data_IF_306071985452
#
_entry.id   IF_306071985452
#
_cell.length_a   1.000
_cell.length_b   1.000
_cell.length_c   1.000
_cell.angle_alpha   90.00
_cell.angle_beta   90.00
_cell.angle_gamma   90.00
#
_symmetry.space_group_name_H-M   'P 1'
#
loop_
_entity.id
_entity.type
_entity.pdbx_description
1 polymer ?
#
# COMPACT_ATOMS: atom_id res chain seq x y z
N UNK A 1 29.41 -22.35 2.51
CA UNK A 1 27.90 -22.46 1.65
C UNK A 1 26.88 -23.03 2.67
N UNK A 2 26.10 -21.74 3.46
CA UNK A 2 25.43 -21.89 4.10
C UNK A 2 23.62 -21.39 3.70
N UNK A 3 23.43 -22.29 3.12
CA UNK A 3 21.52 -21.87 2.71
C UNK A 3 20.86 -20.66 3.11
N UNK A 4 20.91 -19.54 2.91
CA UNK A 4 20.19 -18.26 3.31
C UNK A 4 19.11 -18.66 3.64
N UNK A 5 17.53 -19.42 3.86
CA UNK A 5 16.41 -19.90 3.25
C UNK A 5 15.67 -18.53 3.23
N UNK A 6 15.90 -17.15 2.25
CA UNK A 6 14.96 -16.18 2.34
C UNK A 6 13.71 -17.09 2.17
N UNK A 7 12.93 -16.54 3.26
CA UNK A 7 11.74 -16.55 2.81
C UNK A 7 10.84 -14.82 1.99
N UNK A 8 11.02 -15.15 1.26
CA UNK A 8 10.86 -14.31 -0.31
C UNK A 8 9.42 -14.41 0.31
N UNK A 9 8.56 -13.56 0.44
CA UNK A 9 7.00 -13.25 1.01
C UNK A 9 6.55 -13.41 -0.90
N UNK A 10 6.27 -14.25 -1.45
CA UNK A 10 5.94 -13.81 -2.77
C UNK A 10 4.60 -13.39 -2.43
N UNK A 11 4.47 -12.23 -3.22
CA UNK A 11 2.89 -11.74 -3.07
C UNK A 11 1.93 -12.51 -4.07
N UNK A 12 1.20 -13.02 -3.93
CA UNK A 12 0.31 -13.59 -4.82
C UNK A 12 -0.94 -12.92 -5.24
N UNK A 13 -0.66 -12.39 -6.63
CA UNK A 13 -2.03 -11.40 -6.91
C UNK A 13 -2.28 -11.84 -8.00
N UNK A 14 -3.85 -12.11 -8.67
CA UNK A 14 -4.45 -12.15 -9.16
C UNK A 14 -5.21 -11.41 -10.05
N UNK A 15 -5.33 -11.40 -11.58
CA UNK A 15 -6.00 -10.16 -12.44
C UNK A 15 -6.97 -10.90 -12.89
N UNK A 16 -8.23 -10.67 -12.34
CA UNK A 16 -9.75 -10.70 -13.09
C UNK A 16 -9.54 -9.54 -14.08
N UNK A 17 -9.83 -9.81 -15.43
CA UNK A 17 -10.25 -9.27 -15.92
C UNK A 17 -11.47 -9.31 -17.02
N UNK A 18 -12.59 -8.14 -16.79
CA UNK A 18 -13.62 -8.07 -17.35
C UNK A 18 -13.61 -7.69 -18.88
N UNK A 19 -13.75 -8.11 -20.14
CA UNK A 19 -14.16 -8.42 -20.97
C UNK A 19 -15.13 -7.22 -21.44
N UNK A 20 -14.89 -5.73 -21.73
CA UNK A 20 -15.26 -5.13 -22.55
C UNK A 20 -15.14 -4.54 -24.03
N UNK A 21 -16.29 -4.92 -24.91
CA UNK A 21 -16.89 -4.24 -26.44
C UNK A 21 -16.89 -2.55 -25.83
N UNK A 22 -15.79 -1.35 -26.67
CA UNK A 22 -16.73 -0.23 -26.47
C UNK A 22 -16.84 0.28 -28.43
N UNK A 23 -17.60 1.52 -28.38
CA UNK A 23 -17.88 2.25 -29.74
C UNK A 23 -18.12 3.31 -29.50
N UNK A 24 -18.05 3.64 -30.29
CA UNK A 24 -18.88 5.37 -30.55
C UNK A 24 -19.00 5.27 -31.81
N UNK A 25 -20.89 5.37 -30.80
CA UNK A 25 -21.91 6.10 -33.02
C UNK A 25 -22.00 7.34 -32.65
N UNK A 26 -22.14 7.89 -33.94
CA UNK A 26 -22.61 8.99 -34.12
C UNK A 26 -23.79 9.34 -35.16
N UNK A 27 -24.35 10.09 -34.71
CA UNK A 27 -25.96 10.49 -35.13
C UNK A 27 -26.03 11.82 -36.00
N UNK A 28 -26.31 12.25 -37.51
CA UNK A 28 -26.23 13.47 -37.53
C UNK A 28 -27.48 13.55 -38.20
N UNK A 29 -27.94 14.58 -37.40
CA UNK A 29 -29.71 14.86 -38.37
C UNK A 29 -29.84 16.34 -38.77
N UNK A 30 -29.99 16.75 -40.02
CA UNK A 30 -29.84 17.87 -41.54
C UNK A 30 -31.09 17.96 -40.42
N UNK A 31 -31.41 19.59 -40.80
CA UNK A 31 -32.71 20.45 -41.12
C UNK A 31 -33.43 19.77 -39.87
N UNK A 32 -32.55 19.87 -38.52
CA UNK A 32 -33.20 19.39 -36.97
C UNK A 32 -34.67 20.30 -36.32
N UNK A 33 -34.14 21.46 -36.80
CA UNK A 33 -35.36 22.70 -36.44
C UNK A 33 -36.87 22.72 -37.21
N UNK A 34 -36.98 21.27 -38.47
CA UNK A 34 -38.07 20.84 -39.37
C UNK A 34 -38.55 19.84 -38.01
N UNK A 35 -38.16 19.17 -37.35
CA UNK A 35 -38.32 18.09 -36.54
C UNK A 35 -39.13 18.77 -35.27
N UNK A 36 -39.36 20.45 -35.17
CA UNK A 36 -40.11 20.42 -34.54
C UNK A 36 -41.98 21.14 -35.28
N UNK A 37 -42.05 21.16 -36.62
CA UNK A 37 -42.94 21.50 -37.12
C UNK A 37 -43.82 20.40 -37.67
N UNK A 38 -43.68 19.38 -37.67
CA UNK A 38 -44.40 17.86 -37.61
C UNK A 38 -44.94 17.06 -36.35
N UNK A 39 -45.60 16.87 -36.72
CA UNK A 39 -46.18 15.72 -35.42
C UNK A 39 -45.31 14.78 -35.20
N UNK A 40 -43.98 14.87 -35.56
CA UNK A 40 -42.93 13.32 -35.27
C UNK A 40 -42.64 13.74 -33.54
N UNK A 41 -43.33 12.57 -32.68
CA UNK A 41 -43.23 12.54 -31.27
C UNK A 41 -42.10 12.28 -31.04
N UNK A 42 -41.04 11.40 -32.13
CA UNK A 42 -39.95 10.29 -31.79
C UNK A 42 -38.97 10.36 -32.98
N UNK A 43 -37.67 10.23 -33.10
CA UNK A 43 -37.04 9.91 -34.56
C UNK A 43 -36.22 8.56 -33.84
N UNK A 44 -36.02 7.92 -34.64
CA UNK A 44 -34.94 7.08 -34.25
C UNK A 44 -33.64 6.96 -35.05
N UNK A 45 -32.27 6.55 -34.78
CA UNK A 45 -31.51 6.49 -35.38
C UNK A 45 -31.47 5.22 -36.39
N UNK A 46 -30.69 4.92 -37.09
CA UNK A 46 -30.21 3.63 -37.82
C UNK A 46 -29.64 2.40 -36.73
N UNK A 47 -29.93 1.29 -37.08
CA UNK A 47 -29.46 0.59 -35.90
C UNK A 47 -27.86 0.09 -36.40
N UNK A 48 -26.70 0.41 -35.15
CA UNK A 48 -25.43 -0.20 -35.14
C UNK A 48 -25.26 -1.29 -34.56
N UNK A 49 -23.93 -1.62 -34.41
CA UNK A 49 -23.64 -3.18 -34.15
C UNK A 49 -22.35 -3.39 -33.45
N UNK A 50 -22.61 -4.28 -32.04
CA UNK A 50 -21.50 -4.57 -31.62
C UNK A 50 -20.66 -5.67 -31.79
N UNK A 51 -19.49 -5.99 -31.63
CA UNK A 51 -19.19 -7.25 -31.64
C UNK A 51 -18.89 -8.01 -32.81
N UNK A 52 -17.77 -8.83 -32.72
CA UNK A 52 -17.36 -9.68 -33.89
C UNK A 52 -18.71 -10.07 -34.59
N UNK A 53 -19.44 -10.77 -34.10
CA UNK A 53 -20.51 -11.13 -34.73
C UNK A 53 -21.75 -10.41 -34.70
N UNK A 54 -22.19 -8.73 -34.91
CA UNK A 54 -22.88 -8.16 -34.53
C UNK A 54 -24.03 -8.38 -33.67
N UNK A 55 -23.64 -9.45 -32.49
CA UNK A 55 -24.61 -9.21 -31.41
C UNK A 55 -25.14 -8.61 -30.67
N UNK A 56 -24.50 -7.59 -30.15
CA UNK A 56 -25.57 -6.58 -29.47
C UNK A 56 -25.93 -5.89 -30.82
N UNK A 57 -27.30 -4.97 -30.99
CA UNK A 57 -27.80 -4.43 -31.92
C UNK A 57 -28.72 -3.45 -30.76
N UNK A 58 -27.93 -1.95 -31.47
CA UNK A 58 -28.30 -0.82 -30.42
C UNK A 58 -28.91 0.07 -31.49
N UNK A 59 -29.65 0.97 -31.43
CA UNK A 59 -30.26 2.40 -31.63
C UNK A 59 -30.34 3.40 -30.59
N UNK A 60 -30.38 4.87 -31.41
CA UNK A 60 -31.05 5.57 -30.55
C UNK A 60 -32.10 6.18 -30.53
N UNK A 61 -33.10 6.38 -29.78
CA UNK A 61 -35.04 7.37 -29.81
C UNK A 61 -34.43 8.83 -29.27
N UNK A 62 -34.80 9.50 -29.93
CA UNK A 62 -34.89 11.02 -29.58
C UNK A 62 -35.93 11.18 -29.84
N UNK A 63 -36.81 12.73 -28.83
CA UNK A 63 -37.81 12.97 -28.75
C UNK A 63 -37.32 14.67 -28.63
N UNK A 64 -37.79 15.26 -29.71
CA UNK A 64 -37.08 16.91 -29.86
C UNK A 64 -37.71 17.59 -29.01
N UNK A 65 -38.96 17.00 -28.37
CA UNK A 65 -39.80 18.03 -27.58
C UNK A 65 -40.27 16.98 -26.17
N UNK A 66 -39.23 16.76 -25.89
CA UNK A 66 -39.84 15.47 -24.42
C UNK A 66 -40.59 14.60 -24.68
N UNK A 67 -40.35 13.30 -23.98
CA UNK A 67 -40.88 12.32 -23.91
C UNK A 67 -42.42 12.26 -23.26
N UNK A 68 -43.07 13.24 -22.94
CA UNK A 68 -43.99 13.67 -22.41
C UNK A 68 -44.24 15.23 -21.69
N UNK A 69 -45.22 15.73 -21.52
CA UNK A 69 -45.84 16.97 -21.24
C UNK A 69 -44.73 17.82 -20.49
N UNK A 70 -44.38 17.39 -19.58
CA UNK A 70 -43.39 17.88 -18.27
C UNK A 70 -42.33 17.94 -19.01
N UNK A 71 -41.73 17.21 -19.82
CA UNK A 71 -39.89 17.24 -20.76
C UNK A 71 -40.37 18.49 -22.05
N UNK A 72 -41.18 18.55 -22.78
CA UNK A 72 -41.52 19.12 -23.54
C UNK A 72 -40.28 20.57 -24.07
N UNK A 73 -40.00 20.81 -23.06
CA UNK A 73 -38.65 22.20 -23.49
C UNK A 73 -37.85 21.65 -23.35
N UNK A 74 -37.58 19.95 -23.35
CA UNK A 74 -35.93 19.35 -23.73
C UNK A 74 -36.06 18.26 -24.50
N UNK A 75 -34.85 18.58 -25.03
CA UNK A 75 -34.76 17.14 -25.91
C UNK A 75 -34.64 15.97 -24.66
N UNK A 76 -35.42 14.81 -25.71
CA UNK A 76 -34.69 13.12 -24.08
C UNK A 76 -34.13 12.63 -25.64
N UNK A 77 -33.11 11.64 -24.90
CA UNK A 77 -32.55 10.84 -25.81
C UNK A 77 -32.31 9.59 -24.82
N UNK A 78 -32.64 7.84 -25.72
CA UNK A 78 -32.47 6.65 -25.17
C UNK A 78 -31.68 5.73 -26.03
N UNK A 79 -30.66 5.29 -25.52
CA UNK A 79 -30.37 4.16 -25.92
C UNK A 79 -31.21 2.80 -26.07
N UNK A 80 -31.63 2.28 -26.80
CA UNK A 80 -32.45 0.91 -26.99
C UNK A 80 -31.32 -0.29 -27.44
N UNK A 81 -31.58 -1.25 -26.50
CA UNK A 81 -31.01 -2.82 -26.99
C UNK A 81 -32.45 -2.93 -28.27
N UNK A 82 -31.67 -3.53 -29.33
CA UNK A 82 -32.82 -4.27 -30.24
C UNK A 82 -32.43 -5.18 -30.54
N UNK A 83 -31.46 -6.36 -30.44
CA UNK A 83 -31.43 -7.97 -30.39
C UNK A 83 -31.41 -8.08 -29.66
N UNK A 84 -32.37 -9.66 -30.01
CA UNK A 84 -32.81 -10.71 -28.74
C UNK A 84 -31.56 -10.88 -27.86
N UNK A 85 -31.69 -11.14 -26.47
CA UNK A 85 -30.80 -11.86 -26.02
C UNK A 85 -31.04 -12.82 -24.87
N UNK A 86 -30.37 -14.09 -24.77
CA UNK A 86 -30.48 -15.00 -23.56
C UNK A 86 -30.46 -14.40 -22.21
N UNK A 87 -29.24 -13.20 -22.36
CA UNK A 87 -29.54 -13.33 -20.64
C UNK A 87 -29.33 -11.60 -21.09
N UNK A 88 -29.49 -11.00 -19.56
CA UNK A 88 -29.34 -9.27 -19.90
C UNK A 88 -28.18 -8.98 -20.34
N UNK A 89 -27.71 -7.86 -20.89
CA UNK A 89 -27.01 -7.17 -21.55
C UNK A 89 -26.08 -6.03 -20.46
N UNK A 90 -25.00 -6.10 -19.75
CA UNK A 90 -24.40 -4.94 -18.86
C UNK A 90 -23.68 -4.10 -20.12
N UNK A 91 -24.09 -2.77 -19.86
CA UNK A 91 -23.73 -1.85 -20.66
C UNK A 91 -23.79 -0.37 -20.09
N UNK A 92 -22.75 0.81 -20.11
CA UNK A 92 -22.92 1.58 -19.72
C UNK A 92 -22.66 2.68 -20.93
N UNK A 93 -23.30 3.95 -21.34
CA UNK A 93 -23.38 4.90 -22.21
C UNK A 93 -23.07 6.42 -21.39
N UNK A 94 -22.29 7.45 -22.72
CA UNK A 94 -22.55 8.42 -22.62
C UNK A 94 -22.88 8.94 -23.60
N UNK A 95 -23.72 10.38 -23.72
CA UNK A 95 -24.36 10.93 -24.96
C UNK A 95 -23.56 12.50 -24.67
N UNK A 96 -23.24 12.54 -25.94
CA UNK A 96 -22.42 13.97 -26.48
C UNK A 96 -23.17 14.83 -27.15
N UNK A 97 -22.85 15.98 -27.41
CA UNK A 97 -22.73 16.64 -28.81
C UNK A 97 -21.66 17.13 -29.80
N UNK A 98 -21.35 17.06 -30.58
CA UNK A 98 -20.42 16.93 -31.52
C UNK A 98 -20.46 18.71 -32.21
N UNK A 99 -19.69 19.24 -31.94
CA UNK A 99 -20.14 20.72 -32.07
C UNK A 99 -19.58 20.96 -33.78
N UNK A 100 -19.44 22.04 -34.23
CA UNK A 100 -18.99 22.06 -36.07
C UNK A 100 -17.29 21.99 -36.06
N UNK A 101 -16.47 22.72 -35.00
CA UNK A 101 -15.16 22.57 -34.15
C UNK A 101 -14.78 21.17 -34.47
N UNK A 102 -15.40 19.99 -34.21
CA UNK A 102 -14.85 18.81 -33.78
C UNK A 102 -15.28 18.45 -32.48
N UNK A 103 -15.32 19.43 -31.52
CA UNK A 103 -15.37 19.28 -30.26
C UNK A 103 -16.36 18.66 -29.82
N UNK A 104 -16.24 17.75 -28.91
CA UNK A 104 -17.12 16.65 -28.02
C UNK A 104 -17.45 17.17 -26.79
N UNK A 105 -18.79 17.84 -26.65
CA UNK A 105 -19.14 18.15 -25.43
C UNK A 105 -19.89 17.64 -24.77
N UNK A 106 -19.98 16.54 -23.76
CA UNK A 106 -20.48 15.42 -22.77
C UNK A 106 -21.74 16.30 -22.03
N UNK A 107 -22.62 15.57 -22.49
CA UNK A 107 -24.42 16.23 -21.39
C UNK A 107 -24.79 15.25 -20.39
N UNK A 108 -24.44 14.23 -20.58
CA UNK A 108 -24.28 12.95 -19.75
C UNK A 108 -23.74 11.63 -19.58
N UNK A 109 -23.73 11.10 -18.60
CA UNK A 109 -22.78 9.86 -18.28
C UNK A 109 -23.86 8.91 -17.30
N UNK A 110 -24.01 7.53 -18.46
CA UNK A 110 -24.79 6.47 -17.86
C UNK A 110 -24.29 5.68 -17.16
N UNK A 111 -24.39 5.08 -15.80
CA UNK A 111 -23.62 4.13 -15.50
C UNK A 111 -24.14 2.38 -15.57
N UNK A 112 -23.18 1.56 -15.46
CA UNK A 112 -23.24 0.52 -15.80
C UNK A 112 -24.90 -0.56 -15.25
N UNK A 113 -26.08 -0.89 -16.67
CA UNK A 113 -27.11 -1.20 -16.22
C UNK A 113 -27.25 -1.94 -17.06
N UNK A 114 -28.44 -3.20 -16.62
CA UNK A 114 -28.59 -4.28 -17.19
C UNK A 114 -30.10 -4.05 -18.19
N UNK A 115 -29.33 -4.43 -19.70
CA UNK A 115 -30.75 -4.35 -21.00
C UNK A 115 -30.79 -6.06 -20.74
N UNK A 116 -32.27 -5.80 -21.69
CA UNK A 116 -32.67 -6.65 -22.01
C UNK A 116 -33.70 -6.34 -23.59
N UNK A 117 -34.10 -7.12 -24.63
CA UNK A 117 -34.31 -6.63 -25.94
C UNK A 117 -35.54 -5.66 -25.63
N UNK A 118 -35.62 -4.72 -26.16
CA UNK A 118 -36.18 -3.56 -26.13
C UNK A 118 -36.08 -2.72 -25.59
N UNK A 119 -35.64 -2.62 -24.12
CA UNK A 119 -35.10 -1.99 -23.15
C UNK A 119 -34.55 -0.69 -23.44
N UNK A 120 -35.07 0.11 -23.11
CA UNK A 120 -34.16 2.05 -23.31
C UNK A 120 -34.63 2.39 -21.95
N UNK A 121 -32.63 2.84 -22.20
CA UNK A 121 -32.43 3.89 -21.04
C UNK A 121 -31.51 5.35 -21.23
N UNK A 122 -32.00 6.19 -20.91
CA UNK A 122 -31.79 7.60 -21.66
C UNK A 122 -32.15 8.29 -20.49
N UNK A 123 -32.45 9.76 -20.95
CA UNK A 123 -32.69 10.89 -20.24
C UNK A 123 -33.60 11.53 -20.69
N UNK A 124 -34.74 11.33 -19.94
CA UNK A 124 -35.93 12.74 -20.09
C UNK A 124 -35.81 14.19 -20.37
N UNK A 125 -34.57 14.73 -19.82
CA UNK A 125 -34.33 16.21 -20.00
C UNK A 125 -32.92 16.16 -20.13
N UNK A 126 -32.64 15.46 -21.04
CA UNK A 126 -30.82 15.60 -21.57
C UNK A 126 -30.32 17.25 -21.73
N UNK A 127 -30.95 18.04 -22.61
CA UNK A 127 -30.48 19.71 -22.76
C UNK A 127 -31.86 19.90 -23.17
N UNK A 128 -31.87 21.50 -22.33
CA UNK A 128 -33.05 22.30 -22.92
C UNK A 128 -33.27 22.74 -24.37
N UNK A 129 -33.73 22.50 -24.54
CA UNK A 129 -34.36 22.72 -26.37
C UNK A 129 -33.72 24.96 -26.48
N UNK A 130 -34.22 25.76 -26.20
CA UNK A 130 -33.83 26.63 -25.81
C UNK A 130 -32.02 27.19 -26.16
N UNK A 131 -31.35 26.38 -24.85
CA UNK A 131 -30.32 26.40 -24.81
C UNK A 131 -29.27 25.57 -26.02
N UNK A 132 -29.98 24.11 -26.86
CA UNK A 132 -29.34 23.32 -27.60
C UNK A 132 -29.91 24.45 -28.98
N UNK A 133 -30.56 25.31 -29.26
CA UNK A 133 -30.84 26.41 -30.42
C UNK A 133 -30.21 27.51 -30.30
N UNK A 134 -29.83 28.28 -29.26
CA UNK A 134 -28.97 29.12 -28.87
C UNK A 134 -27.46 29.55 -29.90
N UNK A 135 -27.36 29.98 -30.74
CA UNK A 135 -26.52 30.01 -31.49
C UNK A 135 -25.27 30.32 -31.36
N UNK A 136 -25.54 30.95 -30.11
CA UNK A 136 -24.58 31.75 -28.99
C UNK A 136 -23.34 30.10 -28.09
N UNK A 137 -24.39 28.83 -28.12
CA UNK A 137 -23.75 27.75 -27.94
C UNK A 137 -22.38 27.23 -28.75
N UNK A 138 -22.93 27.26 -30.04
CA UNK A 138 -22.57 26.50 -30.53
C UNK A 138 -22.63 25.39 -31.36
N UNK A 139 -23.71 24.94 -30.50
CA UNK A 139 -23.98 23.23 -30.63
C UNK A 139 -24.47 22.72 -32.07
N UNK A 140 -24.77 23.63 -32.91
CA UNK A 140 -25.38 22.93 -34.38
C UNK A 140 -25.12 23.85 -35.21
N UNK A 141 -24.59 23.83 -36.89
CA UNK A 141 -24.85 24.37 -37.83
C UNK A 141 -25.04 24.15 -38.87
N UNK A 142 -25.98 24.87 -39.77
CA UNK A 142 -26.21 24.92 -40.71
C UNK A 142 -27.61 23.94 -40.73
N UNK A 143 -28.23 24.16 -39.70
CA UNK A 143 -29.70 23.49 -38.88
C UNK A 143 -29.10 22.13 -38.54
N UNK A 144 -27.80 21.67 -38.45
CA UNK A 144 -27.71 19.87 -38.14
C UNK A 144 -26.71 19.80 -37.16
N UNK A 145 -27.26 18.97 -36.39
CA UNK A 145 -27.48 18.52 -35.21
C UNK A 145 -26.59 17.14 -35.44
N UNK A 146 -25.05 17.02 -34.24
CA UNK A 146 -24.03 15.78 -34.46
C UNK A 146 -24.15 15.52 -33.05
N UNK A 147 -25.16 14.16 -32.45
CA UNK A 147 -25.47 13.76 -31.36
C UNK A 147 -24.09 12.28 -31.71
N UNK A 148 -23.43 12.09 -30.45
CA UNK A 148 -22.46 11.08 -30.32
C UNK A 148 -23.03 9.88 -29.11
N UNK A 149 -23.10 8.89 -29.21
CA UNK A 149 -23.06 8.01 -28.33
C UNK A 149 -22.38 6.68 -28.05
N UNK A 150 -21.19 7.16 -26.71
CA UNK A 150 -20.08 6.22 -26.28
C UNK A 150 -20.96 4.70 -25.96
N UNK A 151 -21.01 3.76 -26.29
CA UNK A 151 -21.32 2.76 -25.67
C UNK A 151 -20.32 1.75 -25.26
N UNK A 152 -20.49 0.74 -24.08
CA UNK A 152 -19.15 0.04 -23.37
C UNK A 152 -20.44 -1.25 -22.87
N UNK A 153 -20.02 -2.25 -23.17
CA UNK A 153 -21.11 -3.59 -23.13
C UNK A 153 -19.72 -4.70 -22.63
N UNK A 154 -20.00 -4.70 -21.23
CA UNK A 154 -19.70 -6.39 -20.49
C UNK A 154 -19.94 -7.41 -21.33
N UNK A 155 -19.31 -8.24 -21.90
CA UNK A 155 -19.23 -9.60 -22.71
C UNK A 155 -19.52 -10.74 -21.62
N UNK A 156 -19.47 -11.16 -20.59
CA UNK A 156 -19.24 -11.57 -19.55
C UNK A 156 -18.44 -12.77 -19.80
N UNK A 157 -17.37 -12.11 -20.30
CA UNK A 157 -16.08 -13.30 -20.39
C UNK A 157 -15.44 -12.80 -19.05
N UNK A 158 -14.99 -13.46 -18.58
CA UNK A 158 -13.49 -12.85 -17.25
C UNK A 158 -12.46 -13.74 -18.01
N UNK A 159 -11.67 -12.79 -18.11
CA UNK A 159 -10.26 -13.70 -18.27
C UNK A 159 -9.36 -13.58 -16.70
N UNK A 160 -9.52 -14.46 -16.41
CA UNK A 160 -8.74 -15.07 -15.28
C UNK A 160 -7.17 -15.41 -15.79
N UNK A 161 -6.34 -14.66 -15.18
CA UNK A 161 -5.45 -14.72 -15.66
C UNK A 161 -4.14 -14.69 -14.43
N UNK A 162 -3.17 -16.02 -13.79
CA UNK A 162 -2.27 -15.59 -13.30
C UNK A 162 -1.54 -14.21 -14.37
N UNK A 163 -1.35 -12.95 -13.49
CA UNK A 163 -1.18 -11.55 -14.39
C UNK A 163 -0.05 -11.98 -15.23
N UNK A 164 -0.13 -12.26 -16.32
CA UNK A 164 0.83 -12.58 -17.46
C UNK A 164 1.88 -11.31 -17.09
N UNK A 165 3.11 -11.59 -17.14
CA UNK A 165 4.28 -11.05 -17.54
C UNK A 165 4.49 -10.30 -18.43
N UNK A 166 3.73 -8.69 -18.51
CA UNK A 166 4.64 -7.67 -19.26
C UNK A 166 6.44 -7.90 -19.09
N UNK A 167 6.67 -7.69 -20.32
CA UNK A 167 8.46 -7.81 -19.90
C UNK A 167 8.72 -6.59 -19.05
N UNK A 168 8.99 -6.79 -18.00
CA UNK A 168 9.52 -6.10 -16.89
C UNK A 168 10.46 -5.53 -17.03
N UNK A 169 10.47 -3.65 -17.92
CA UNK A 169 11.87 -2.89 -16.83
C UNK A 169 12.46 -3.62 -15.67
N UNK A 170 13.21 -4.21 -15.24
CA UNK A 170 13.85 -4.88 -14.03
C UNK A 170 13.52 -3.71 -13.34
N UNK A 171 12.33 -3.95 -12.42
CA UNK A 171 11.85 -3.07 -10.72
C UNK A 171 13.28 -2.73 -10.45
N UNK A 172 13.50 -1.65 -9.65
CA UNK A 172 14.41 -1.10 -9.80
C UNK A 172 14.86 -2.02 -8.15
N UNK A 173 15.68 -2.84 -7.71
CA UNK A 173 15.36 -3.48 -6.84
C UNK A 173 15.18 -2.63 -5.73
N UNK A 174 14.31 -3.22 -4.87
CA UNK A 174 13.75 -2.07 -3.99
C UNK A 174 14.71 -0.81 -3.80
N UNK A 175 14.85 0.54 -4.03
CA UNK A 175 15.55 1.21 -3.89
C UNK A 175 16.33 1.26 -2.28
N UNK A 176 15.38 1.02 -1.81
CA UNK A 176 15.77 0.83 0.18
C UNK A 176 16.69 -0.10 0.10
N UNK A 177 16.26 -1.13 -0.28
CA UNK A 177 16.86 -2.56 0.31
C UNK A 177 18.58 -2.82 -0.77
N UNK A 178 18.71 -1.70 -1.72
CA UNK A 178 19.96 -1.94 -2.30
C UNK A 178 21.07 -0.42 -1.67
N UNK A 179 19.96 0.39 -1.19
CA UNK A 179 20.66 1.61 0.21
C UNK A 179 21.37 0.78 1.42
N UNK A 180 20.04 -0.10 1.85
CA UNK A 180 21.03 -0.96 3.05
C UNK A 180 21.81 -1.73 2.85
N UNK A 181 22.07 -2.76 1.70
CA UNK A 181 22.81 -3.43 1.58
C UNK A 181 24.11 -2.56 1.09
N UNK A 182 24.52 -1.21 0.13
CA UNK A 182 25.46 -0.12 -0.56
C UNK A 182 26.00 0.19 1.38
N UNK A 183 25.23 0.52 2.32
CA UNK A 183 25.41 0.41 3.79
C UNK A 183 26.04 -0.51 4.47
N UNK A 184 25.92 -1.74 4.62
CA UNK A 184 26.44 -2.77 4.45
C UNK A 184 27.64 -3.25 3.99
N UNK A 185 27.38 -2.67 2.72
CA UNK A 185 28.96 -2.87 1.79
C UNK A 185 29.93 -1.91 2.60
N UNK A 186 29.32 -0.64 2.96
CA UNK A 186 30.71 0.52 3.47
C UNK A 186 30.91 -0.02 4.21
N UNK A 187 30.07 -0.44 5.40
CA UNK A 187 30.84 -1.14 6.67
C UNK A 187 31.68 -2.00 6.61
N UNK A 188 31.25 -3.50 5.70
CA UNK A 188 32.05 -4.38 5.65
C UNK A 188 33.49 -4.45 5.16
N UNK A 189 33.11 -3.25 4.10
CA UNK A 189 34.66 -2.94 3.34
C UNK A 189 35.33 -1.76 4.03
N UNK A 190 34.75 -1.31 4.96
CA UNK A 190 35.72 0.10 6.11
C UNK A 190 35.67 0.88 4.92
N UNK A 191 34.56 1.31 3.61
CA UNK A 191 34.90 2.03 2.60
C UNK A 191 35.06 4.01 3.26
N UNK A 192 35.76 4.56 3.28
CA UNK A 192 35.95 5.90 3.72
C UNK A 192 35.94 5.94 5.33
N UNK A 193 36.01 5.07 6.26
CA UNK A 193 35.81 4.73 7.57
C UNK A 193 36.92 5.71 7.91
N UNK A 194 36.22 6.73 8.88
CA UNK A 194 36.91 7.99 9.84
C UNK A 194 37.17 7.90 11.16
N UNK A 195 36.82 6.57 11.68
CA UNK A 195 36.79 6.44 13.33
C UNK A 195 36.92 5.13 13.35
N UNK A 196 37.54 4.80 14.52
CA UNK A 196 37.97 3.21 15.15
C UNK A 196 36.73 3.23 16.58
N UNK A 197 36.05 2.11 16.65
CA UNK A 197 35.47 1.58 18.34
C UNK A 197 36.60 0.64 18.69
N UNK A 198 36.83 1.08 19.41
CA UNK A 198 37.74 -0.08 20.08
C UNK A 198 37.38 -1.36 21.48
N UNK A 199 37.12 -2.26 20.88
CA UNK A 199 36.33 -3.04 22.27
C UNK A 199 37.23 -3.78 22.69
N UNK A 200 37.73 -3.78 23.92
CA UNK A 200 39.17 -4.90 24.03
C UNK A 200 40.44 -4.71 23.70
N UNK A 201 40.72 -5.68 22.47
CA UNK A 201 41.79 -5.98 21.68
C UNK A 201 41.05 -5.51 20.25
N UNK A 202 40.16 -5.76 19.98
CA UNK A 202 39.04 -5.56 18.70
C UNK A 202 38.99 -4.55 18.21
N UNK A 203 38.57 -4.07 16.76
CA UNK A 203 39.32 -2.45 16.53
C UNK A 203 37.75 -3.00 15.21
N UNK A 204 36.50 -1.70 15.49
CA UNK A 204 36.04 -1.54 14.37
C UNK A 204 35.92 -0.47 13.49
N UNK A 205 36.07 -0.47 12.71
CA UNK A 205 36.39 1.08 11.52
C UNK A 205 35.17 0.98 10.82
N UNK A 206 34.35 2.47 11.25
CA UNK A 206 33.42 2.81 11.60
C UNK A 206 32.93 4.58 10.84
N UNK A 207 32.17 5.13 10.50
CA UNK A 207 31.67 6.31 10.18
C UNK A 207 30.70 7.53 10.98
N UNK A 208 31.97 7.77 11.31
CA UNK A 208 31.05 9.33 12.44
C UNK A 208 30.03 9.85 11.93
N UNK A 209 29.70 10.29 10.80
CA UNK A 209 28.49 10.77 9.60
C UNK A 209 26.93 9.87 10.24
N UNK A 210 27.34 8.68 9.83
CA UNK A 210 26.16 7.86 10.01
C UNK A 210 26.10 7.67 11.54
N UNK A 211 27.20 7.17 12.39
CA UNK A 211 26.80 6.91 13.76
C UNK A 211 25.93 8.10 14.77
N UNK A 212 26.58 9.09 13.94
CA UNK A 212 26.17 10.55 14.40
C UNK A 212 24.07 10.93 14.06
N UNK A 213 24.05 10.51 12.84
CA UNK A 213 22.59 10.62 12.77
C UNK A 213 21.58 9.50 13.10
N UNK A 214 22.14 8.93 13.48
CA UNK A 214 21.62 7.65 13.80
C UNK A 214 21.58 7.33 16.19
N UNK A 215 22.45 7.99 16.53
CA UNK A 215 22.38 8.22 17.68
C UNK A 215 22.50 9.76 18.37
N UNK A 216 21.69 9.92 19.13
CA UNK A 216 22.36 11.33 19.62
C UNK A 216 23.64 11.69 20.37
N UNK A 217 23.72 10.23 21.50
CA UNK A 217 25.23 9.96 21.59
C UNK A 217 25.98 10.05 21.50
N UNK A 218 26.17 9.37 20.12
CA UNK A 218 27.26 9.38 19.55
C UNK A 218 27.39 11.24 18.61
N UNK A 219 26.88 11.64 18.32
CA UNK A 219 26.30 12.85 17.62
C UNK A 219 27.01 14.10 18.83
N UNK A 220 26.57 13.85 20.21
CA UNK A 220 27.38 14.93 21.04
C UNK A 220 28.79 14.35 21.46
N UNK A 221 29.04 13.08 20.89
CA UNK A 221 30.75 12.50 21.59
C UNK A 221 31.68 12.89 20.18
N UNK A 222 30.99 12.98 19.19
CA UNK A 222 31.83 13.88 17.83
C UNK A 222 31.55 15.12 18.16
N UNK A 223 30.58 15.78 17.93
CA UNK A 223 30.12 17.21 18.40
C UNK A 223 31.41 18.13 19.08
N UNK A 224 31.65 17.85 20.37
CA UNK A 224 32.12 18.69 21.01
C UNK A 224 33.46 17.82 21.14
N UNK A 225 34.81 19.33 21.57
CA UNK A 225 36.08 19.08 21.76
C UNK A 225 36.68 18.01 22.56
N UNK A 226 35.94 17.13 22.92
CA UNK A 226 36.76 16.07 23.37
C UNK A 226 37.89 15.52 23.16
N UNK A 227 38.53 14.19 23.69
CA UNK A 227 39.86 13.62 23.24
C UNK A 227 38.86 13.22 22.35
N UNK A 228 38.30 12.22 21.82
CA UNK A 228 37.18 11.31 21.12
C UNK A 228 36.93 12.22 19.65
N UNK A 229 37.19 13.79 19.30
CA UNK A 229 37.00 14.34 18.20
C UNK A 229 38.94 14.02 17.59
N UNK A 230 39.81 14.95 18.72
CA UNK A 230 40.62 14.75 18.28
C UNK A 230 41.67 13.41 17.96
N UNK A 231 41.29 12.04 18.83
CA UNK A 231 41.40 11.07 18.29
C UNK A 231 40.39 10.34 17.11
N UNK A 232 41.32 9.78 16.34
CA UNK A 232 40.36 8.24 15.29
C UNK A 232 39.92 7.33 16.02
N UNK A 233 39.94 7.29 17.19
CA UNK A 233 39.60 6.33 18.30
C UNK A 233 38.69 6.32 19.62
N UNK A 234 38.02 5.53 19.67
CA UNK A 234 37.06 5.74 20.85
C UNK A 234 36.67 4.53 21.48
N UNK A 235 37.03 4.01 22.63
CA UNK A 235 37.52 3.11 23.36
C UNK A 235 35.77 2.68 24.49
N UNK A 236 35.57 1.65 24.05
CA UNK A 236 33.95 0.85 24.65
C UNK A 236 34.56 -0.28 25.69
N UNK A 237 34.16 -0.13 26.37
CA UNK A 237 34.67 -0.76 28.00
C UNK A 237 33.63 -1.46 28.67
N UNK A 238 32.63 -0.78 28.68
CA UNK A 238 31.68 -1.67 29.35
C UNK A 238 30.37 -2.36 28.37
N UNK A 239 30.70 -2.85 26.97
CA UNK A 239 30.17 -3.94 26.16
C UNK A 239 30.98 -5.09 25.62
N UNK A 240 30.26 -5.88 25.29
CA UNK A 240 31.32 -7.30 24.54
C UNK A 240 31.03 -6.71 22.86
N UNK A 241 32.13 -7.49 22.32
CA UNK A 241 32.39 -7.82 21.44
C UNK A 241 31.36 -7.50 20.17
N UNK A 242 30.57 -8.82 20.72
CA UNK A 242 29.45 -9.33 19.73
C UNK A 242 28.01 -8.48 19.82
N UNK A 243 28.25 -7.73 20.90
CA UNK A 243 26.85 -6.75 20.99
C UNK A 243 27.53 -5.34 20.34
N UNK A 244 28.57 -5.10 20.72
CA UNK A 244 28.83 -3.92 19.85
C UNK A 244 28.76 -4.36 18.70
N UNK A 245 29.02 -5.59 17.75
CA UNK A 245 29.12 -5.54 16.67
C UNK A 245 27.80 -6.01 15.63
N UNK A 246 26.51 -6.06 16.45
CA UNK A 246 25.02 -6.20 16.47
C UNK A 246 24.60 -4.40 16.49
N UNK A 247 25.05 -3.94 17.46
CA UNK A 247 24.90 -2.44 17.85
C UNK A 247 25.03 -1.63 16.36
N UNK A 248 26.85 -1.98 15.86
CA UNK A 248 26.89 -0.95 14.62
C UNK A 248 26.29 -1.39 13.83
N UNK A 249 25.92 -3.10 13.22
CA UNK A 249 25.05 -3.65 12.34
C UNK A 249 23.81 -2.90 12.40
N UNK A 250 23.19 -2.68 13.46
CA UNK A 250 21.66 -2.12 13.35
C UNK A 250 22.00 -0.68 13.41
N UNK A 251 23.02 0.39 13.92
CA UNK A 251 23.06 2.12 13.01
C UNK A 251 22.99 1.54 11.84
N UNK A 252 24.13 0.44 10.82
CA UNK A 252 24.13 0.68 9.21
C UNK A 252 22.56 0.24 9.19
N UNK A 253 21.65 -0.91 9.19
CA UNK A 253 21.47 -1.54 8.18
C UNK A 253 19.63 -1.42 9.24
N UNK A 254 19.64 -1.03 10.65
CA UNK A 254 18.13 -1.08 11.11
C UNK A 254 17.96 -2.56 11.37
N UNK A 255 18.66 -3.39 11.51
CA UNK A 255 18.83 -4.95 11.67
C UNK A 255 19.69 -5.55 12.77
N UNK A 256 19.39 -6.54 13.23
CA UNK A 256 20.37 -7.47 14.11
C UNK A 256 20.26 -8.73 13.67
N UNK A 257 20.96 -9.43 13.94
CA UNK A 257 21.01 -10.74 13.84
C UNK A 257 21.02 -11.26 15.17
N UNK A 258 20.23 -12.79 15.08
CA UNK A 258 20.23 -13.40 16.16
C UNK A 258 20.15 -12.70 17.67
N UNK A 259 18.99 -11.71 17.98
CA UNK A 259 18.54 -10.64 18.81
C UNK A 259 18.62 -11.57 19.94
N UNK A 260 18.03 -13.02 20.31
CA UNK A 260 17.72 -13.36 21.42
C UNK A 260 18.31 -14.05 22.55
N UNK A 261 19.39 -14.14 21.36
CA UNK A 261 21.29 -14.65 22.00
C UNK A 261 21.76 -13.47 23.30
N UNK A 262 21.52 -12.05 22.48
CA UNK A 262 22.29 -10.87 23.23
C UNK A 262 21.71 -10.14 23.23
N UNK A 263 20.24 -10.02 23.74
CA UNK A 263 18.92 -9.19 23.57
C UNK A 263 19.71 -8.56 25.27
N UNK A 264 19.74 -8.99 26.11
CA UNK A 264 20.34 -8.36 27.41
C UNK A 264 21.19 -7.62 27.21
N UNK A 265 22.21 -7.85 26.93
CA UNK A 265 23.49 -6.98 26.52
C UNK A 265 23.07 -5.76 25.84
N UNK A 266 22.57 -5.97 24.58
CA UNK A 266 21.95 -5.21 23.48
C UNK A 266 20.89 -4.27 24.07
N UNK A 267 19.86 -5.14 25.25
CA UNK A 267 19.02 -3.99 25.50
C UNK A 267 19.51 -2.90 26.35
N UNK A 268 20.99 -3.00 26.77
CA UNK A 268 21.51 -2.24 27.38
C UNK A 268 22.42 -1.28 26.70
N UNK A 269 23.05 -1.72 25.58
CA UNK A 269 23.90 -0.95 24.75
C UNK A 269 22.66 0.44 24.01
N UNK A 270 21.65 -0.42 23.52
CA UNK A 270 20.76 0.44 23.11
C UNK A 270 20.54 1.54 23.64
N UNK A 271 20.07 1.33 25.51
CA UNK A 271 19.63 2.49 26.24
C UNK A 271 21.34 3.99 26.50
N UNK A 272 21.99 2.94 26.55
CA UNK A 272 23.30 3.90 26.47
C UNK A 272 23.35 4.57 25.61
N UNK A 273 23.13 3.89 24.62
CA UNK A 273 23.40 5.15 23.23
C UNK A 273 22.53 5.62 22.54
N UNK A 274 21.37 5.63 23.26
CA UNK A 274 19.89 6.38 23.16
C UNK A 274 18.94 5.58 21.89
N UNK A 275 19.24 4.21 21.42
CA UNK A 275 18.53 3.99 20.31
C UNK A 275 17.44 3.66 20.64
N UNK A 276 15.81 4.02 20.50
CA UNK A 276 15.14 3.93 21.20
C UNK A 276 14.33 2.08 20.53
N UNK A 277 14.31 2.92 19.39
CA UNK A 277 14.01 1.44 17.95
C UNK A 277 14.37 -0.20 18.47
N UNK A 278 15.89 0.23 18.41
CA UNK A 278 16.84 -0.91 19.00
C UNK A 278 16.46 -1.22 20.41
N UNK A 279 16.16 -0.39 21.62
CA UNK A 279 15.14 -1.27 22.67
C UNK A 279 14.03 -1.92 22.17
N UNK A 280 13.08 -1.56 22.06
CA UNK A 280 12.21 -2.27 21.54
C UNK A 280 12.38 -3.29 20.70
N UNK A 281 13.21 -3.26 19.94
CA UNK A 281 13.18 -4.96 19.45
C UNK A 281 14.09 -5.88 20.75
N UNK A 282 14.46 -5.54 21.46
CA UNK A 282 15.53 -6.14 22.47
C UNK A 282 14.45 -6.30 23.33
N UNK A 283 13.68 -5.70 23.64
CA UNK A 283 12.30 -5.75 24.91
C UNK A 283 11.43 -7.08 24.31
N UNK A 284 10.95 -7.01 23.41
CA UNK A 284 10.10 -7.87 22.67
C UNK A 284 10.74 -9.48 22.67
N UNK A 285 12.12 -9.37 21.99
CA UNK A 285 12.83 -10.65 21.97
C UNK A 285 13.03 -11.12 23.28
N UNK A 286 13.04 -10.28 24.73
CA UNK A 286 13.32 -10.75 25.85
C UNK A 286 12.22 -11.35 27.02
N UNK A 287 10.64 -10.42 26.28
CA UNK A 287 9.43 -10.77 27.00
C UNK A 287 9.12 -12.05 25.91
N UNK A 288 9.57 -12.41 25.09
CA UNK A 288 9.25 -13.80 23.97
C UNK A 288 9.80 -14.91 24.75
N UNK A 289 11.13 -14.38 25.33
CA UNK A 289 11.80 -15.86 25.83
C UNK A 289 11.66 -15.45 27.33
N UNK A 290 10.47 -14.84 27.84
CA UNK A 290 10.44 -15.28 29.51
C UNK A 290 9.85 -16.21 29.94
N UNK A 291 10.51 -16.88 31.10
CA UNK A 291 10.23 -18.41 31.64
C UNK A 291 10.48 -17.96 32.88
N UNK A 292 9.82 -18.59 33.95
CA UNK A 292 9.75 -19.07 35.44
C UNK A 292 11.13 -18.67 36.30
N UNK A 293 12.18 -19.21 35.32
CA UNK A 293 13.73 -19.49 35.83
C UNK A 293 14.40 -17.41 35.67
N UNK A 294 13.90 -16.85 34.50
CA UNK A 294 14.75 -15.79 34.14
C UNK A 294 13.77 -14.67 34.23
N UNK A 295 12.28 -14.83 34.79
CA UNK A 295 12.01 -13.61 34.98
C UNK A 295 12.30 -12.31 36.06
N UNK A 296 12.79 -13.03 37.46
CA UNK A 296 13.46 -12.18 38.24
C UNK A 296 15.10 -11.45 37.32
N UNK A 297 15.87 -12.07 36.83
CA UNK A 297 16.86 -11.42 35.82
C UNK A 297 16.10 -10.23 35.09
N UNK A 298 15.35 -10.79 34.36
CA UNK A 298 14.40 -10.04 33.07
C UNK A 298 14.36 -8.46 33.96
N UNK A 299 13.53 -8.63 35.76
CA UNK A 299 12.72 -7.60 35.54
C UNK A 299 14.11 -6.51 36.25
N UNK A 300 15.15 -6.87 37.07
CA UNK A 300 16.05 -6.41 37.22
C UNK A 300 16.82 -5.56 36.11
N UNK A 301 16.92 -6.20 34.90
CA UNK A 301 17.06 -5.62 33.90
C UNK A 301 16.52 -4.63 33.15
N UNK A 302 15.17 -4.63 33.39
CA UNK A 302 14.13 -3.97 32.77
C UNK A 302 13.96 -2.53 33.69
N UNK A 303 14.19 -2.67 34.96
CA UNK A 303 14.48 -1.71 35.96
C UNK A 303 15.47 -0.76 35.67
N UNK A 304 16.64 -1.76 35.20
CA UNK A 304 18.57 -1.23 35.46
C UNK A 304 17.68 -0.18 34.23
N UNK A 305 17.88 -0.35 32.87
CA UNK A 305 17.58 0.30 31.84
C UNK A 305 16.18 0.73 31.75
N UNK A 306 15.28 1.44 32.58
CA UNK A 306 13.98 2.13 32.33
C UNK A 306 12.49 1.44 31.54
N UNK A 307 13.13 0.45 31.31
CA UNK A 307 12.07 -0.33 29.93
C UNK A 307 10.47 -0.65 30.77
N UNK A 308 10.30 0.15 31.36
CA UNK A 308 8.71 0.24 31.57
C UNK A 308 7.33 -0.81 30.81
N UNK A 309 7.67 -0.86 29.90
CA UNK A 309 6.77 -1.85 29.05
C UNK A 309 7.29 -2.94 29.67
N UNK A 310 8.70 -3.81 29.51
CA UNK A 310 9.07 -4.95 30.18
C UNK A 310 9.05 -4.87 31.09
N UNK A 311 8.71 -4.00 32.27
CA UNK A 311 8.51 -4.26 33.45
C UNK A 311 7.45 -4.76 34.07
N UNK A 312 6.63 -4.07 33.20
CA UNK A 312 5.37 -4.01 33.45
C UNK A 312 4.92 -5.99 32.92
N UNK A 313 4.95 -6.22 31.79
CA UNK A 313 4.49 -7.55 31.03
C UNK A 313 5.32 -8.59 32.09
N UNK A 314 6.85 -8.62 32.72
CA UNK A 314 7.34 -9.06 33.40
C UNK A 314 6.91 -9.30 34.67
N UNK A 315 5.92 -8.45 35.52
CA UNK A 315 5.57 -8.44 36.79
C UNK A 315 4.25 -9.10 36.44
N UNK A 316 3.06 -8.93 35.49
CA UNK A 316 2.36 -9.43 34.96
C UNK A 316 2.54 -11.34 34.54
N UNK A 317 3.53 -11.28 33.91
CA UNK A 317 4.13 -13.11 34.12
C UNK A 317 4.21 -13.72 35.02
N UNK A 318 5.06 -13.14 36.52
CA UNK A 318 5.20 -13.29 37.35
C UNK A 318 4.02 -13.56 38.24
N UNK A 319 3.22 -12.56 38.56
CA UNK A 319 1.58 -12.67 39.14
C UNK A 319 0.69 -14.03 38.35
N UNK A 320 0.92 -14.30 37.09
CA UNK A 320 0.66 -15.91 36.46
C UNK A 320 1.17 -16.77 37.11
N UNK A 321 2.61 -17.07 37.33
CA UNK A 321 3.02 -17.79 37.45
C UNK A 321 3.43 -17.98 39.38
N UNK A 322 2.86 -17.29 39.67
CA UNK A 322 3.60 -16.83 41.38
C UNK A 322 3.50 -18.28 42.18
N UNK A 323 2.60 -19.17 42.10
CA UNK A 323 2.90 -20.42 42.27
C UNK A 323 4.07 -21.54 42.19
N UNK A 324 4.22 -21.51 41.20
CA UNK A 324 5.53 -22.15 40.78
C UNK A 324 7.07 -21.47 41.38
N UNK A 325 6.85 -20.14 40.34
CA UNK A 325 8.08 -19.26 41.07
C UNK A 325 8.43 -19.38 42.76
N UNK A 326 7.40 -19.53 43.89
CA UNK A 326 7.42 -19.99 44.89
C UNK A 326 8.06 -21.01 45.47
N UNK A 327 7.84 -21.98 44.98
CA UNK A 327 8.30 -23.57 44.88
C UNK A 327 9.49 -23.69 44.58
N UNK A 328 10.02 -22.92 43.10
CA UNK A 328 11.54 -22.73 42.79
C UNK A 328 12.57 -21.92 43.65
N UNK A 329 11.92 -21.20 44.76
CA UNK A 329 12.58 -20.42 45.43
C UNK A 329 12.79 -20.70 46.53
N UNK A 330 11.52 -21.33 46.97
CA UNK A 330 11.60 -22.50 48.32
C UNK A 330 13.10 -23.67 48.20
N UNK A 331 12.63 -24.17 47.19
CA UNK A 331 13.49 -25.22 46.44
C UNK A 331 15.14 -24.52 46.35
N UNK A 332 15.43 -23.86 45.63
CA UNK A 332 16.37 -22.80 45.72
C UNK A 332 16.99 -22.60 46.92
N UNK A 333 16.04 -22.28 48.10
CA UNK A 333 16.29 -21.75 49.45
C UNK A 333 16.64 -23.62 50.52
N UNK A 334 16.20 -24.36 50.29
CA UNK A 334 16.46 -25.67 50.89
C UNK A 334 17.89 -26.17 50.41
N UNK A 335 18.36 -26.07 48.95
CA UNK A 335 19.26 -26.85 48.24
C UNK A 335 20.53 -25.78 48.81
N UNK A 336 20.15 -24.60 49.02
CA UNK A 336 21.45 -23.46 49.92
C UNK A 336 21.57 -23.72 51.22
N UNK A 337 20.64 -23.99 51.77
CA UNK A 337 21.01 -24.96 53.13
C UNK A 337 21.49 -26.16 54.14
N UNK A 338 21.58 -27.10 53.05
CA UNK A 338 22.61 -28.11 53.15
C UNK A 338 23.87 -28.59 53.20
N UNK A 339 24.62 -27.38 53.19
CA UNK A 339 26.08 -27.15 53.41
C UNK A 339 26.52 -26.80 54.75
N UNK A 340 25.39 -27.18 55.72
CA UNK A 340 25.92 -26.80 57.40
C UNK A 340 25.52 -28.55 58.41
N UNK A 341 25.69 -29.59 57.61
CA UNK A 341 25.80 -31.32 58.51
C UNK A 341 26.93 -31.37 57.75
N UNK A 342 28.07 -30.79 58.21
CA UNK A 342 29.34 -31.44 58.29
C UNK A 342 29.43 -32.38 60.01
N UNK A 343 28.75 -33.79 59.71
CA UNK A 343 29.14 -34.64 60.58
C UNK A 343 30.65 -34.38 61.32
N UNK A 344 30.76 -33.53 62.12
CA UNK A 344 31.96 -34.04 63.61
C UNK A 344 30.77 -35.20 64.79
N UNK A 345 30.65 -35.89 64.43
CA UNK A 345 31.12 -36.78 65.65
C UNK A 345 31.11 -38.52 65.64
#
# INVERSE_FOLDING_TARGET
>A
MSNISDTVSKKLSSLTQVEVIRTSYIWTIHNFSFLSVESTKKVKSSVFTMGANKEYQWRLRMYPHGCDEEDSNHLSLFLQLVSPTDTPVSAKFDFSIIKPDGQKHTLASHKIRSYTQWKSLGYHELIERSHLLDERTGYMSDDTLKVSCDVSVATGNMVNQPSLEEPELPEPIDAELNLLRDLDNMLSNKIYADVGLLVGDDRFEVHKALLSARSRVFAAMFEHDMKEKQQSEVRILDIEKEVLEELIRFLYTGRVKEIDTIAPGLLAAADKYALNDLKLMCERSIFSNLTVDNVLNTLVIADRHNSLTLKQQAIEFMKANAPRLMDNLANFLLSSGECAACGCK
#
